data_IF_360989185892
#
_entry.id   IF_360989185892
#
_cell.length_a   1.000
_cell.length_b   1.000
_cell.length_c   1.000
_cell.angle_alpha   90.00
_cell.angle_beta   90.00
_cell.angle_gamma   90.00
#
_symmetry.space_group_name_H-M   'P 1'
#
loop_
_entity.id
_entity.type
_entity.pdbx_description
1 polymer ?
#
# COMPACT_ATOMS: atom_id res chain seq x y z
N UNK A 1 -24.78 7.26 41.80
CA UNK A 1 -25.10 6.43 40.39
C UNK A 1 -25.05 7.01 39.06
N UNK A 2 -23.60 7.16 38.94
CA UNK A 2 -23.23 7.87 37.50
C UNK A 2 -21.87 7.30 37.13
N UNK A 3 -21.93 6.22 36.78
CA UNK A 3 -21.21 4.87 35.96
C UNK A 3 -21.99 4.24 34.93
N UNK A 4 -22.00 5.13 33.83
CA UNK A 4 -22.50 4.31 32.53
C UNK A 4 -22.30 5.25 31.34
N UNK A 5 -21.95 6.81 31.82
CA UNK A 5 -21.81 7.74 30.19
C UNK A 5 -20.36 7.16 29.95
N UNK A 6 -19.67 6.58 30.45
CA UNK A 6 -18.56 6.83 29.28
C UNK A 6 -18.79 5.60 27.93
N UNK A 7 -19.42 4.63 28.01
CA UNK A 7 -20.02 3.57 26.95
C UNK A 7 -20.85 3.98 25.70
N UNK A 8 -22.11 4.72 26.54
CA UNK A 8 -22.74 5.45 25.61
C UNK A 8 -21.75 6.54 24.48
N UNK A 9 -21.01 7.41 25.00
CA UNK A 9 -20.16 8.50 24.29
C UNK A 9 -19.08 7.45 23.01
N UNK A 10 -18.57 6.27 23.95
CA UNK A 10 -18.00 5.65 23.57
C UNK A 10 -18.27 4.91 21.93
N UNK A 11 -19.66 3.98 21.75
CA UNK A 11 -20.31 3.80 21.23
C UNK A 11 -20.45 4.64 20.12
N UNK A 12 -20.90 5.89 20.23
CA UNK A 12 -21.74 6.51 19.54
C UNK A 12 -20.25 7.30 18.83
N UNK A 13 -19.14 7.62 19.50
CA UNK A 13 -18.26 7.54 18.35
C UNK A 13 -17.84 6.55 17.49
N UNK A 14 -17.46 5.17 17.52
CA UNK A 14 -16.79 4.27 17.06
C UNK A 14 -18.33 4.12 15.85
N UNK A 15 -19.46 4.01 16.39
CA UNK A 15 -20.72 3.21 15.25
C UNK A 15 -20.88 4.45 14.43
N UNK A 16 -21.14 5.55 15.09
CA UNK A 16 -21.99 6.98 14.00
C UNK A 16 -20.97 7.80 13.70
N UNK A 17 -20.41 8.59 14.48
CA UNK A 17 -19.56 9.85 14.58
C UNK A 17 -18.47 9.45 13.56
N UNK A 18 -17.50 8.29 13.96
CA UNK A 18 -16.28 8.05 13.01
C UNK A 18 -16.55 7.65 11.74
N UNK A 19 -17.97 6.70 11.54
CA UNK A 19 -18.15 6.11 10.38
C UNK A 19 -18.74 7.32 9.48
N UNK A 20 -19.39 8.05 10.05
CA UNK A 20 -19.73 9.13 9.07
C UNK A 20 -18.96 10.26 9.09
N UNK A 21 -17.35 10.86 9.76
CA UNK A 21 -16.82 11.40 9.47
C UNK A 21 -15.69 10.64 8.28
N UNK A 22 -15.61 9.33 8.55
CA UNK A 22 -14.41 8.63 7.69
C UNK A 22 -14.72 8.72 6.16
N UNK A 23 -16.74 8.13 6.13
CA UNK A 23 -17.01 8.08 4.82
C UNK A 23 -17.19 9.67 3.82
N UNK A 24 -18.03 10.76 4.29
CA UNK A 24 -18.09 12.04 4.05
C UNK A 24 -17.18 13.14 4.03
N UNK A 25 -16.56 12.89 5.27
CA UNK A 25 -15.48 14.00 4.97
C UNK A 25 -14.47 13.83 5.35
N UNK A 26 -14.10 12.58 5.86
CA UNK A 26 -12.75 12.11 4.70
C UNK A 26 -12.35 11.78 3.27
N UNK A 27 -13.57 11.51 3.14
CA UNK A 27 -13.76 10.59 1.40
C UNK A 27 -12.90 9.37 1.61
N UNK A 28 -12.52 8.64 2.89
CA UNK A 28 -11.15 7.55 2.40
C UNK A 28 -12.02 6.25 2.72
N UNK A 29 -11.48 5.17 2.00
CA UNK A 29 -11.84 3.88 1.55
C UNK A 29 -11.23 2.67 3.64
N UNK A 30 -11.08 4.04 4.35
CA UNK A 30 -10.07 3.43 5.40
C UNK A 30 -11.40 1.87 6.18
N UNK A 31 -12.85 2.43 6.20
CA UNK A 31 -13.50 1.49 6.65
C UNK A 31 -13.58 0.34 5.91
N UNK A 32 -13.55 0.53 4.71
CA UNK A 32 -13.89 -0.60 3.55
C UNK A 32 -12.47 -1.60 3.82
N UNK A 33 -11.51 -1.06 3.88
CA UNK A 33 -10.42 -1.96 4.21
C UNK A 33 -10.21 -2.99 5.27
N UNK A 34 -10.60 -1.93 6.69
CA UNK A 34 -11.01 -2.25 7.89
C UNK A 34 -12.03 -3.45 7.87
N UNK A 35 -12.89 -3.00 7.37
CA UNK A 35 -13.69 -4.60 6.99
C UNK A 35 -13.25 -5.45 6.62
N UNK A 36 -12.47 -5.64 5.46
CA UNK A 36 -11.44 -6.46 4.79
C UNK A 36 -11.14 -7.02 5.37
N UNK A 37 -10.08 -6.36 6.08
CA UNK A 37 -8.99 -6.91 7.66
C UNK A 37 -9.56 -7.68 8.15
N UNK A 38 -10.66 -7.49 8.91
CA UNK A 38 -11.61 -8.12 9.61
C UNK A 38 -12.09 -9.19 9.17
N UNK A 39 -12.28 -9.78 7.89
CA UNK A 39 -12.70 -10.54 7.41
C UNK A 39 -11.62 -11.61 7.43
N UNK A 40 -10.31 -10.76 7.24
CA UNK A 40 -9.03 -11.86 6.44
C UNK A 40 -8.48 -12.73 7.90
N UNK A 41 -8.48 -11.58 9.06
CA UNK A 41 -7.85 -12.45 10.21
C UNK A 41 -8.95 -13.92 10.17
N UNK A 42 -9.33 -13.93 10.40
CA UNK A 42 -10.65 -15.38 9.88
C UNK A 42 -10.30 -16.32 9.01
N UNK A 43 -9.69 -15.91 7.79
CA UNK A 43 -9.14 -16.79 6.85
C UNK A 43 -8.03 -18.27 7.32
N UNK A 44 -7.74 -18.87 6.45
CA UNK A 44 -7.17 -19.85 6.49
C UNK A 44 -6.07 -19.17 6.24
N UNK A 45 -4.67 -19.57 6.25
CA UNK A 45 -3.36 -19.63 5.40
C UNK A 45 -3.44 -19.63 3.76
N UNK A 46 -4.21 -20.59 3.28
CA UNK A 46 -4.04 -20.78 1.89
C UNK A 46 -5.04 -19.51 1.72
N UNK A 47 -6.46 -19.53 1.85
CA UNK A 47 -7.20 -18.48 1.59
C UNK A 47 -6.39 -16.98 1.68
N UNK A 48 -5.50 -16.49 2.37
CA UNK A 48 -4.80 -15.07 2.87
C UNK A 48 -3.72 -15.52 1.84
N UNK A 49 -3.38 -16.62 1.07
CA UNK A 49 -2.13 -17.00 0.58
C UNK A 49 -2.91 -16.77 -1.14
N UNK A 50 -3.88 -17.11 -1.14
CA UNK A 50 -4.44 -16.88 -2.60
C UNK A 50 -4.28 -15.01 -2.90
N UNK A 51 -4.66 -14.26 -1.20
CA UNK A 51 -5.18 -12.95 -1.43
C UNK A 51 -3.89 -12.31 -1.70
N UNK A 52 -3.33 -13.06 -1.01
CA UNK A 52 -1.29 -12.09 -1.73
C UNK A 52 -1.06 -12.13 -2.69
N UNK A 53 -1.45 -13.50 -3.32
CA UNK A 53 -0.88 -13.72 -4.58
C UNK A 53 -1.48 -12.99 -5.85
N UNK A 54 -2.76 -12.75 -5.83
CA UNK A 54 -3.72 -11.74 -6.43
C UNK A 54 -3.10 -10.26 -6.02
N UNK A 55 -2.75 -9.82 -5.07
CA UNK A 55 -2.60 -8.41 -4.87
C UNK A 55 -1.06 -8.12 -5.66
N UNK A 56 -0.14 -9.18 -5.03
CA UNK A 56 1.21 -9.22 -5.58
C UNK A 56 1.48 -9.08 -6.79
N UNK A 57 0.33 -10.14 -7.84
CA UNK A 57 0.34 -9.82 -9.21
C UNK A 57 -0.13 -8.84 -10.10
N UNK A 58 -1.66 -8.40 -9.05
CA UNK A 58 -2.19 -7.30 -9.68
C UNK A 58 -0.87 -5.67 -9.76
N UNK A 59 -0.01 -5.95 -8.57
CA UNK A 59 0.89 -5.00 -8.04
C UNK A 59 1.76 -4.71 -9.08
N UNK A 60 2.81 -6.61 -9.18
CA UNK A 60 3.68 -5.62 -10.18
C UNK A 60 3.48 -5.71 -11.50
N UNK A 61 2.50 -6.33 -12.07
CA UNK A 61 1.75 -6.19 -13.46
C UNK A 61 1.48 -4.55 -13.55
N UNK A 62 0.78 -3.80 -12.55
CA UNK A 62 0.70 -2.19 -12.85
C UNK A 62 2.49 -1.32 -12.69
N UNK A 63 3.02 -1.69 -11.73
CA UNK A 63 4.64 -1.56 -11.96
C UNK A 63 5.25 -1.43 -13.30
N UNK A 64 5.08 -2.90 -13.81
CA UNK A 64 5.81 -3.01 -15.24
C UNK A 64 5.21 -2.38 -16.25
N UNK A 65 3.75 -2.11 -16.04
CA UNK A 65 2.98 -1.47 -17.13
C UNK A 65 3.41 0.21 -17.54
N UNK A 66 3.31 0.27 -16.17
CA UNK A 66 3.22 2.26 -15.92
C UNK A 66 4.68 2.54 -15.17
N UNK A 67 5.35 2.33 -14.66
CA UNK A 67 6.40 2.83 -14.15
C UNK A 67 8.05 2.56 -14.91
N UNK A 68 8.33 3.87 -15.25
CA UNK A 68 9.64 3.84 -16.29
C UNK A 68 10.84 3.03 -15.52
N UNK A 69 11.23 2.88 -14.18
CA UNK A 69 12.04 2.21 -13.25
C UNK A 69 12.01 0.55 -13.72
N UNK A 70 10.37 0.20 -13.39
CA UNK A 70 10.12 -1.25 -13.53
C UNK A 70 10.01 -1.69 -14.84
N UNK A 71 9.64 -0.94 -15.74
CA UNK A 71 10.26 -1.55 -17.38
C UNK A 71 11.22 -1.39 -17.99
N UNK A 72 12.22 -0.70 -17.14
CA UNK A 72 13.65 -0.96 -17.39
C UNK A 72 14.28 -2.04 -16.78
N UNK A 73 14.01 -2.53 -15.36
CA UNK A 73 14.31 -3.41 -14.43
C UNK A 73 14.10 -5.04 -15.38
N UNK A 74 12.50 -4.83 -16.17
CA UNK A 74 12.01 -6.42 -16.80
C UNK A 74 13.09 -6.41 -17.82
N UNK A 75 13.47 -5.19 -18.65
CA UNK A 75 13.96 -5.64 -19.90
C UNK A 75 15.33 -6.20 -20.02
N UNK A 76 16.40 -5.52 -18.17
CA UNK A 76 17.81 -5.54 -18.38
C UNK A 76 17.57 -7.25 -17.81
N UNK A 77 17.18 -7.32 -16.53
CA UNK A 77 17.12 -8.93 -16.19
C UNK A 77 16.37 -9.93 -16.82
N UNK A 78 15.64 -9.81 -17.50
CA UNK A 78 14.83 -10.36 -18.84
C UNK A 78 13.80 -11.19 -17.58
N UNK A 79 12.75 -10.34 -16.89
CA UNK A 79 12.15 -11.41 -16.01
C UNK A 79 10.99 -11.10 -16.87
N UNK A 80 10.03 -12.26 -16.82
CA UNK A 80 9.03 -12.85 -16.51
C UNK A 80 8.38 -13.44 -15.47
N UNK A 81 6.80 -12.98 -15.41
CA UNK A 81 6.36 -13.71 -14.19
C UNK A 81 4.98 -13.99 -14.75
N UNK A 82 4.07 -14.32 -13.84
CA UNK A 82 2.80 -15.08 -14.11
C UNK A 82 1.84 -14.64 -12.59
N UNK A 83 0.54 -14.80 -12.62
CA UNK A 83 -0.12 -15.13 -11.61
C UNK A 83 0.57 -16.10 -10.70
N UNK A 84 0.28 -17.50 -11.32
CA UNK A 84 0.84 -18.54 -10.40
C UNK A 84 2.27 -18.49 -9.87
N UNK A 85 3.47 -17.71 -10.96
CA UNK A 85 4.55 -18.06 -9.99
C UNK A 85 4.62 -16.62 -9.31
N UNK A 86 4.11 -15.71 -8.86
CA UNK A 86 4.77 -14.62 -8.81
C UNK A 86 5.10 -14.47 -7.32
N UNK A 87 5.17 -15.37 -6.06
CA UNK A 87 5.81 -15.72 -5.05
C UNK A 87 7.28 -15.68 -5.29
N UNK A 88 7.71 -16.67 -6.79
CA UNK A 88 8.98 -17.31 -7.03
C UNK A 88 9.79 -15.83 -7.62
N UNK A 89 8.35 -15.68 -9.10
CA UNK A 89 8.89 -14.53 -9.20
C UNK A 89 9.31 -12.97 -9.23
N UNK A 90 9.11 -12.46 -7.49
CA UNK A 90 9.40 -11.64 -7.56
C UNK A 90 10.41 -11.53 -6.89
N UNK A 91 11.38 -12.54 -6.94
CA UNK A 91 12.37 -12.85 -6.31
C UNK A 91 13.54 -12.09 -7.36
N UNK A 92 12.80 -12.65 -8.30
CA UNK A 92 13.89 -12.16 -9.58
C UNK A 92 14.09 -10.66 -9.69
N UNK A 93 12.97 -9.80 -8.86
CA UNK A 93 14.11 -8.09 -8.81
C UNK A 93 14.61 -7.91 -8.46
N UNK A 94 15.58 -6.83 -8.43
CA UNK A 94 16.83 -6.38 -7.87
C UNK A 94 16.10 -5.84 -6.61
N UNK A 95 16.57 -5.87 -5.29
CA UNK A 95 16.10 -5.30 -3.85
C UNK A 95 16.22 -3.13 -3.94
N UNK A 96 15.15 -2.96 -4.44
CA UNK A 96 14.82 -1.15 -4.45
C UNK A 96 15.44 -0.78 -2.80
N UNK A 97 16.41 -0.03 -2.68
CA UNK A 97 17.23 0.41 -1.68
C UNK A 97 16.76 1.95 -2.04
N UNK A 98 17.29 2.04 -0.72
CA UNK A 98 17.23 4.37 -0.28
C UNK A 98 18.09 4.82 -0.98
N UNK A 99 18.90 4.30 -1.81
CA UNK A 99 20.14 5.07 -2.40
C UNK A 99 19.66 4.95 -3.99
N UNK A 100 19.16 3.96 -4.29
CA UNK A 100 18.40 3.72 -5.51
C UNK A 100 17.31 4.45 -5.88
N UNK A 101 16.26 4.50 -4.65
CA UNK A 101 15.23 5.70 -4.39
C UNK A 101 15.92 7.04 -4.91
N UNK A 102 17.05 7.60 -4.08
CA UNK A 102 17.55 9.20 -4.38
C UNK A 102 17.65 9.37 -5.50
N UNK A 103 18.22 8.59 -6.49
CA UNK A 103 19.26 8.52 -7.48
C UNK A 103 18.25 8.40 -8.63
N UNK A 104 17.07 7.89 -8.53
CA UNK A 104 15.92 7.67 -9.53
C UNK A 104 14.86 7.79 -9.36
N UNK A 105 14.49 8.58 -8.23
CA UNK A 105 13.22 9.26 -7.90
C UNK A 105 12.40 9.29 -8.84
N UNK A 106 12.56 10.61 -9.78
CA UNK A 106 12.06 11.20 -11.37
C UNK A 106 11.31 9.28 -12.11
N UNK A 107 12.05 8.51 -12.26
CA UNK A 107 11.82 7.06 -12.69
C UNK A 107 10.61 5.99 -11.87
N UNK A 108 10.28 6.60 -10.89
CA UNK A 108 9.88 5.43 -9.77
C UNK A 108 8.47 6.03 -9.58
N UNK A 109 7.80 6.83 -10.04
CA UNK A 109 6.00 6.88 -10.18
C UNK A 109 5.78 7.87 -11.96
N UNK A 110 4.55 7.74 -11.55
CA UNK A 110 3.99 7.96 -13.27
C UNK A 110 3.60 9.46 -13.66
N UNK A 111 2.68 10.16 -12.57
CA UNK A 111 2.38 11.46 -12.86
C UNK A 111 3.30 12.83 -12.02
N UNK A 112 3.27 13.77 -12.43
CA UNK A 112 4.09 14.49 -12.41
C UNK A 112 2.95 16.19 -11.54
N UNK A 113 1.91 15.14 -11.50
CA UNK A 113 0.29 16.83 -11.37
C UNK A 113 0.41 16.79 -9.64
N UNK A 114 -0.51 17.62 -9.48
CA UNK A 114 -0.73 17.96 -8.12
C UNK A 114 -1.89 16.57 -7.25
N UNK A 115 -1.43 15.54 -7.98
CA UNK A 115 -2.72 14.76 -7.26
C UNK A 115 -1.73 14.02 -5.87
N UNK A 116 0.02 14.32 -5.86
CA UNK A 116 0.67 13.49 -4.94
C UNK A 116 1.36 14.46 -3.97
N UNK A 117 1.40 13.87 -3.06
CA UNK A 117 1.76 14.80 -1.60
C UNK A 117 3.12 14.44 -1.10
N UNK A 118 3.76 15.62 -1.18
CA UNK A 118 5.12 15.23 -0.84
C UNK A 118 5.20 15.11 0.58
N UNK A 119 6.07 13.84 0.98
CA UNK A 119 6.66 13.76 1.99
C UNK A 119 8.00 13.46 2.19
N UNK A 120 8.65 13.33 3.28
CA UNK A 120 10.09 12.51 3.43
C UNK A 120 9.87 11.75 4.79
N UNK A 121 10.92 10.89 4.36
CA UNK A 121 11.07 10.06 5.65
C UNK A 121 12.12 10.36 6.52
N UNK A 122 11.69 10.79 7.68
CA UNK A 122 12.92 11.14 8.70
C UNK A 122 14.12 9.48 8.91
N UNK A 123 15.47 10.38 9.00
CA UNK A 123 16.09 9.49 8.82
C UNK A 123 17.54 9.81 9.72
N UNK A 124 18.04 8.90 10.32
CA UNK A 124 19.06 8.93 11.63
C UNK A 124 20.94 9.10 10.74
N UNK A 125 20.59 9.00 9.35
CA UNK A 125 21.85 9.16 8.85
C UNK A 125 22.42 10.94 7.94
N UNK A 126 21.05 11.90 7.73
CA UNK A 126 21.09 13.26 7.85
C UNK A 126 20.65 13.39 6.40
N UNK A 127 20.10 12.33 5.25
CA UNK A 127 19.90 12.51 4.29
C UNK A 127 18.60 11.69 4.05
N UNK A 128 17.23 12.68 3.99
CA UNK A 128 16.10 12.29 3.73
C UNK A 128 16.02 11.69 2.29
N UNK A 129 14.67 10.66 1.87
CA UNK A 129 14.14 10.48 0.79
C UNK A 129 13.23 11.15 0.68
N UNK A 130 12.79 11.73 -0.71
CA UNK A 130 11.46 12.88 -0.63
C UNK A 130 10.94 11.80 -1.55
N UNK A 131 9.68 11.62 -1.89
CA UNK A 131 8.30 10.53 -2.62
C UNK A 131 7.53 11.79 -2.30
N UNK A 132 6.68 11.53 -3.24
CA UNK A 132 5.32 12.23 -3.83
C UNK A 132 4.35 11.33 -4.01
#
# INVERSE_FOLDING_TARGET
>A
MIINNLGIGAKLRRNIILPVYWKYINRSNVLTYFQKLKEYQLNSLEENREIQRKKLYALIQYASQNIPYYQQIIKEHHITFSEDTIFEDIKKFPLLTKEIIRNHFDKLYRFRDKTYYRNTSGGSTGEPVVFY
#
